data_IF_191694360595
#
_entry.id   IF_191694360595
#
_cell.length_a   1.000
_cell.length_b   1.000
_cell.length_c   1.000
_cell.angle_alpha   90.00
_cell.angle_beta   90.00
_cell.angle_gamma   90.00
#
_symmetry.space_group_name_H-M   'P 1'
#
loop_
_entity.id
_entity.type
_entity.pdbx_description
1 polymer ?
#
# COMPACT_ATOMS: atom_id res chain seq x y z
N UNK A 1 -0.47 -3.76 -63.46
CA UNK A 1 -1.84 -4.07 -63.14
C UNK A 1 -1.53 -4.19 -61.51
N UNK A 2 -2.46 -3.58 -60.96
CA UNK A 2 -3.45 -3.90 -59.47
C UNK A 2 -3.01 -4.72 -58.42
N UNK A 3 -2.47 -4.23 -57.70
CA UNK A 3 -3.84 -3.89 -56.36
C UNK A 3 -4.05 -4.77 -55.41
N UNK A 4 -3.76 -5.07 -53.98
CA UNK A 4 -4.31 -4.82 -52.96
C UNK A 4 -3.64 -5.14 -51.41
N UNK A 5 -3.79 -3.74 -51.09
CA UNK A 5 -4.24 -3.28 -50.08
C UNK A 5 -3.97 -4.35 -48.60
N UNK A 6 -3.88 -4.23 -47.29
CA UNK A 6 -3.99 -4.16 -46.03
C UNK A 6 -3.83 -3.17 -45.09
N UNK A 7 -4.84 -2.38 -44.49
CA UNK A 7 -4.59 -1.53 -43.91
C UNK A 7 -4.63 -1.90 -42.19
N UNK A 8 -4.50 -1.39 -41.11
CA UNK A 8 -4.80 -1.27 -39.85
C UNK A 8 -3.40 -2.04 -38.95
N UNK A 9 -3.04 -1.61 -37.88
CA UNK A 9 -3.52 -0.35 -37.19
C UNK A 9 -2.75 0.13 -36.63
N UNK A 10 -2.53 2.27 -36.39
CA UNK A 10 -1.76 2.37 -35.44
C UNK A 10 -2.17 1.76 -33.86
N UNK A 11 -1.13 1.28 -33.13
CA UNK A 11 -1.10 1.17 -31.81
C UNK A 11 -0.77 2.55 -31.37
N UNK A 12 -2.19 2.89 -30.72
CA UNK A 12 -2.01 3.42 -29.77
C UNK A 12 -1.94 3.32 -28.41
N UNK A 13 -0.78 3.74 -27.86
CA UNK A 13 0.07 3.59 -26.58
C UNK A 13 -1.14 4.51 -26.06
N UNK A 14 -1.75 3.47 -25.12
CA UNK A 14 -3.03 4.01 -24.42
C UNK A 14 -2.39 3.68 -22.88
N UNK A 15 -1.59 5.07 -22.60
CA UNK A 15 -1.39 5.20 -21.27
C UNK A 15 -2.44 5.32 -20.58
N UNK A 16 -2.40 3.99 -19.56
CA UNK A 16 -3.77 4.06 -19.02
C UNK A 16 -3.16 4.26 -17.95
N UNK A 17 -3.27 5.68 -17.45
CA UNK A 17 -3.59 6.27 -16.40
C UNK A 17 -4.99 5.83 -15.21
N UNK A 18 -4.90 4.41 -14.64
CA UNK A 18 -6.13 3.58 -14.56
C UNK A 18 -5.57 4.39 -13.03
N UNK A 19 -6.89 5.35 -12.45
CA UNK A 19 -7.26 5.90 -11.59
C UNK A 19 -8.11 4.36 -10.76
N UNK A 20 -7.33 3.65 -10.89
CA UNK A 20 -8.30 2.15 -10.18
C UNK A 20 -8.57 2.33 -8.59
N UNK A 21 -9.76 3.18 -8.18
CA UNK A 21 -10.23 2.92 -6.55
C UNK A 21 -10.65 1.04 -6.89
N UNK A 22 -9.46 0.50 -6.35
CA UNK A 22 -10.37 -1.00 -6.01
C UNK A 22 -10.53 -0.96 -4.56
N UNK A 23 -11.63 -1.16 -4.45
CA UNK A 23 -11.74 -1.29 -2.65
C UNK A 23 -12.18 -2.83 -2.31
N UNK A 24 -11.56 -4.18 -3.32
CA UNK A 24 -11.68 -5.66 -3.08
C UNK A 24 -10.42 -6.30 -4.13
N UNK A 25 -9.85 -6.91 -3.49
CA UNK A 25 -9.71 -8.33 -4.31
C UNK A 25 -10.25 -9.03 -5.85
N UNK A 26 -11.57 -8.77 -5.28
CA UNK A 26 -12.39 -9.51 -6.31
C UNK A 26 -12.05 -8.50 -7.37
N UNK A 27 -12.48 -7.19 -7.32
CA UNK A 27 -12.17 -6.10 -8.44
C UNK A 27 -10.72 -6.48 -9.00
N UNK A 28 -9.76 -6.80 -8.25
CA UNK A 28 -8.90 -7.27 -9.16
C UNK A 28 -8.46 -8.42 -10.03
N UNK A 29 -9.38 -9.69 -9.01
CA UNK A 29 -9.23 -10.96 -9.91
C UNK A 29 -10.03 -10.34 -11.46
N UNK A 30 -11.14 -9.37 -11.16
CA UNK A 30 -12.18 -9.35 -12.41
C UNK A 30 -11.26 -8.27 -13.16
N UNK A 31 -10.48 -7.72 -12.79
CA UNK A 31 -9.89 -6.73 -13.60
C UNK A 31 -8.75 -7.73 -14.67
N UNK A 32 -8.64 -9.15 -14.88
CA UNK A 32 -7.79 -9.71 -15.47
C UNK A 32 -6.64 -9.81 -15.30
N UNK A 33 -5.91 -9.10 -13.88
CA UNK A 33 -4.66 -8.80 -13.64
C UNK A 33 -4.15 -10.42 -13.19
N UNK A 34 -4.90 -11.13 -12.54
CA UNK A 34 -4.77 -12.28 -12.11
C UNK A 34 -5.20 -13.62 -12.72
N UNK A 35 -4.63 -14.49 -13.81
CA UNK A 35 -5.16 -15.97 -14.41
C UNK A 35 -5.03 -16.81 -13.04
N UNK A 36 -6.06 -17.81 -13.30
CA UNK A 36 -6.00 -19.00 -12.41
C UNK A 36 -5.24 -19.87 -12.94
N UNK A 37 -4.22 -20.28 -12.59
CA UNK A 37 -3.65 -21.73 -13.33
C UNK A 37 -3.04 -22.71 -12.64
N UNK A 38 -3.97 -24.10 -12.26
CA UNK A 38 -3.28 -25.21 -11.62
C UNK A 38 -3.40 -25.11 -9.88
N UNK A 39 -5.11 -24.12 -9.49
CA UNK A 39 -5.03 -23.76 -8.50
C UNK A 39 -4.69 -22.63 -7.83
N UNK A 40 -3.76 -21.90 -8.90
CA UNK A 40 -2.66 -20.81 -8.74
C UNK A 40 -2.99 -19.53 -9.04
N UNK A 41 -3.13 -18.51 -8.53
CA UNK A 41 -3.15 -17.03 -9.10
C UNK A 41 -2.26 -16.48 -9.68
N UNK A 42 -1.97 -16.06 -10.79
CA UNK A 42 -0.31 -16.09 -11.90
C UNK A 42 -1.12 -14.08 -11.66
N UNK A 43 -0.31 -13.44 -11.94
CA UNK A 43 -0.05 -12.15 -11.82
C UNK A 43 0.74 -11.82 -13.26
N UNK A 44 -0.13 -10.79 -13.92
CA UNK A 44 0.35 -10.92 -15.25
C UNK A 44 2.14 -10.21 -15.25
N UNK A 45 2.61 -10.94 -16.05
CA UNK A 45 3.63 -10.81 -16.64
C UNK A 45 4.43 -10.40 -17.91
N UNK A 46 5.29 -9.83 -17.40
CA UNK A 46 6.56 -8.73 -18.51
C UNK A 46 7.50 -9.59 -18.66
N UNK A 47 7.70 -10.19 -20.35
CA UNK A 47 8.65 -11.60 -20.12
C UNK A 47 9.78 -10.61 -20.58
N UNK A 48 9.50 -9.29 -20.54
CA UNK A 48 10.97 -8.50 -20.92
C UNK A 48 12.13 -7.85 -20.04
N UNK A 49 10.95 -7.88 -18.55
CA UNK A 49 11.31 -7.86 -17.56
C UNK A 49 12.21 -9.53 -16.78
N UNK A 50 13.07 -8.92 -15.68
CA UNK A 50 13.62 -10.30 -14.80
C UNK A 50 12.31 -10.93 -13.81
N UNK A 51 12.87 -11.65 -12.55
CA UNK A 51 11.88 -12.19 -11.97
C UNK A 51 11.84 -11.21 -10.57
N UNK A 52 12.50 -10.22 -10.42
CA UNK A 52 12.63 -9.51 -9.28
C UNK A 52 11.28 -8.34 -9.74
N UNK A 53 11.15 -7.85 -10.84
CA UNK A 53 11.12 -6.47 -11.35
C UNK A 53 9.54 -7.09 -11.60
N UNK A 54 9.10 -8.69 -12.05
CA UNK A 54 7.74 -8.89 -12.10
C UNK A 54 7.62 -9.12 -10.73
N UNK A 55 7.92 -9.17 -10.03
CA UNK A 55 7.51 -9.72 -8.24
C UNK A 55 7.31 -8.02 -7.93
N UNK A 56 8.18 -7.29 -8.20
CA UNK A 56 7.97 -5.77 -7.88
C UNK A 56 6.52 -5.34 -8.63
N UNK A 57 5.99 -5.56 -9.68
CA UNK A 57 4.81 -5.33 -10.68
C UNK A 57 3.49 -6.28 -10.12
N UNK A 58 3.43 -7.52 -9.25
CA UNK A 58 2.83 -7.69 -8.33
C UNK A 58 2.48 -7.24 -7.68
N UNK A 59 3.70 -7.00 -6.67
CA UNK A 59 3.05 -6.41 -5.29
C UNK A 59 2.66 -4.94 -5.93
N UNK A 60 2.48 -4.12 -6.79
CA UNK A 60 1.93 -3.11 -7.05
C UNK A 60 0.75 -3.56 -6.98
N UNK A 61 0.28 -4.30 -8.45
CA UNK A 61 -0.84 -4.72 -8.41
C UNK A 61 -1.61 -5.13 -6.55
N UNK A 62 -1.17 -5.96 -6.26
CA UNK A 62 -1.79 -6.48 -4.81
C UNK A 62 -1.84 -5.16 -3.76
N UNK A 63 -1.39 -4.45 -3.86
CA UNK A 63 -0.85 -3.14 -2.54
C UNK A 63 -2.33 -1.88 -2.95
N UNK A 64 -2.24 -1.78 -4.36
CA UNK A 64 -3.25 -1.04 -4.99
C UNK A 64 -4.67 -1.68 -4.74
N UNK A 65 -4.91 -3.45 -4.64
CA UNK A 65 -6.34 -4.07 -4.55
C UNK A 65 -6.76 -3.62 -3.12
N UNK A 66 -5.20 -3.93 -1.69
CA UNK A 66 -5.23 -4.59 -1.02
C UNK A 66 -4.13 -3.54 0.15
N UNK A 67 -4.48 -1.81 0.19
CA UNK A 67 -3.47 -1.29 0.74
C UNK A 67 -3.53 -1.63 2.05
N UNK A 68 -3.67 -2.12 2.80
CA UNK A 68 -3.90 -3.12 4.40
C UNK A 68 -2.26 -4.20 4.54
N UNK A 69 -2.51 -4.53 3.52
CA UNK A 69 -1.34 -5.95 3.61
C UNK A 69 -0.21 -6.00 2.25
N UNK A 70 0.92 -6.33 2.33
CA UNK A 70 1.58 -6.94 1.01
C UNK A 70 2.11 -8.25 0.77
N UNK A 71 2.52 -8.71 0.23
CA UNK A 71 3.10 -10.06 -0.21
C UNK A 71 4.27 -10.54 0.64
N UNK A 72 4.86 -9.27 1.82
CA UNK A 72 5.75 -10.09 2.55
C UNK A 72 4.82 -11.09 3.59
N UNK A 73 3.41 -10.79 3.80
CA UNK A 73 2.81 -11.71 4.82
C UNK A 73 2.96 -12.98 4.13
N UNK A 74 2.89 -13.33 3.28
CA UNK A 74 2.65 -14.58 2.67
C UNK A 74 3.74 -15.52 3.14
N UNK A 75 3.68 -16.70 2.98
CA UNK A 75 4.73 -17.79 3.48
C UNK A 75 5.23 -18.37 2.24
N UNK A 76 4.60 -18.34 1.06
CA UNK A 76 4.66 -18.90 -0.49
C UNK A 76 4.76 -18.14 -1.39
N UNK A 77 5.57 -16.99 -2.12
CA UNK A 77 5.18 -17.13 -3.42
C UNK A 77 6.15 -18.02 -4.53
N UNK A 78 5.37 -18.41 -5.65
CA UNK A 78 5.93 -19.29 -6.67
C UNK A 78 6.43 -18.39 -7.90
N UNK A 79 7.44 -18.61 -8.13
CA UNK A 79 7.88 -18.01 -10.39
C UNK A 79 7.55 -19.68 -10.70
N UNK A 80 6.60 -18.55 -11.92
CA UNK A 80 6.63 -19.89 -12.80
C UNK A 80 7.94 -19.99 -13.80
N UNK A 81 8.11 -20.65 -14.76
CA UNK A 81 8.97 -20.78 -15.54
C UNK A 81 9.46 -19.66 -16.44
N UNK A 82 8.34 -18.96 -16.81
CA UNK A 82 8.30 -17.86 -17.63
C UNK A 82 8.52 -16.56 -17.14
N UNK A 83 9.15 -16.47 -16.02
CA UNK A 83 8.51 -15.55 -14.85
C UNK A 83 7.39 -15.01 -14.72
N UNK A 84 6.23 -15.76 -13.94
CA UNK A 84 5.21 -15.10 -13.76
C UNK A 84 5.13 -15.14 -12.00
N UNK A 85 5.00 -14.61 -11.58
CA UNK A 85 4.37 -14.35 -9.76
C UNK A 85 3.52 -14.90 -9.69
N UNK A 86 3.04 -16.28 -8.52
CA UNK A 86 1.98 -16.91 -8.38
C UNK A 86 1.77 -16.80 -6.72
N UNK A 87 0.51 -16.61 -6.44
CA UNK A 87 0.25 -17.41 -4.91
C UNK A 87 -0.84 -17.79 -5.28
N UNK A 88 -1.18 -18.71 -4.00
CA UNK A 88 -1.90 -20.05 -3.69
C UNK A 88 -3.66 -19.00 -3.14
N UNK A 89 -5.02 -19.89 -3.18
CA UNK A 89 -6.18 -19.34 -2.82
C UNK A 89 -5.85 -19.07 -1.03
N UNK A 90 -4.79 -19.93 -0.25
CA UNK A 90 -5.14 -19.54 1.14
C UNK A 90 -4.26 -18.30 1.85
N UNK A 91 -3.41 -17.86 0.65
CA UNK A 91 -3.04 -16.36 0.27
C UNK A 91 -3.83 -15.13 0.12
N UNK A 92 -4.44 -15.82 -1.05
CA UNK A 92 -5.36 -14.52 -1.52
C UNK A 92 -6.09 -14.37 -0.27
N UNK A 93 -6.91 -15.55 0.20
CA UNK A 93 -8.05 -15.37 1.02
C UNK A 93 -7.77 -14.82 2.76
N UNK A 94 -6.29 -14.94 2.89
CA UNK A 94 -5.78 -14.44 3.97
C UNK A 94 -5.51 -12.66 3.76
N UNK A 95 -5.35 -12.50 2.44
CA UNK A 95 -5.26 -10.89 2.20
C UNK A 95 -6.41 -10.40 2.40
N UNK A 96 -7.20 -10.82 1.50
CA UNK A 96 -8.85 -10.58 1.26
C UNK A 96 -9.66 -10.08 2.84
N UNK A 97 -8.83 -10.71 3.77
CA UNK A 97 -9.45 -11.27 4.91
C UNK A 97 -8.71 -10.00 6.11
N UNK A 98 -7.64 -9.70 5.61
CA UNK A 98 -7.10 -9.04 6.08
C UNK A 98 -7.52 -7.69 6.22
N UNK A 99 -7.58 -7.41 4.47
CA UNK A 99 -8.07 -6.26 4.19
C UNK A 99 -9.66 -5.48 4.48
N UNK A 100 -10.20 -6.63 4.29
CA UNK A 100 -11.89 -6.39 4.89
C UNK A 100 -12.04 -6.72 6.35
N UNK A 101 -11.10 -6.88 7.44
CA UNK A 101 -10.79 -6.94 8.99
C UNK A 101 -10.36 -4.95 9.37
N UNK A 102 -9.78 -4.65 8.51
CA UNK A 102 -9.21 -3.63 8.50
C UNK A 102 -10.23 -2.62 8.03
N UNK A 103 -10.64 -2.62 6.73
CA UNK A 103 -11.83 -1.77 6.50
C UNK A 103 -12.88 -1.10 7.57
N UNK A 104 -13.51 -2.82 7.89
CA UNK A 104 -14.59 -2.79 9.25
C UNK A 104 -13.81 -1.81 10.51
N UNK A 105 -12.37 -2.27 10.58
CA UNK A 105 -12.03 -1.14 11.86
C UNK A 105 -11.84 0.02 11.28
N UNK A 106 -11.90 0.27 10.22
CA UNK A 106 -11.71 1.70 10.06
C UNK A 106 -12.56 2.12 9.88
N UNK A 107 -14.18 1.88 9.05
CA UNK A 107 -15.50 2.28 9.33
C UNK A 107 -15.84 2.76 10.38
N UNK A 108 -15.47 1.66 11.73
CA UNK A 108 -15.75 1.64 13.28
C UNK A 108 -15.06 3.25 13.94
N UNK A 109 -13.65 3.61 13.68
CA UNK A 109 -12.99 4.04 14.71
C UNK A 109 -12.81 5.43 13.64
N UNK A 110 -12.11 5.23 12.33
CA UNK A 110 -12.05 7.05 12.01
C UNK A 110 -12.50 8.09 12.42
N UNK A 111 -13.77 8.07 12.47
CA UNK A 111 -14.67 9.39 12.49
C UNK A 111 -14.23 9.75 14.51
N UNK A 112 -13.74 8.86 14.87
CA UNK A 112 -13.51 9.38 16.37
C UNK A 112 -11.94 9.73 16.49
N UNK A 113 -11.01 9.10 15.47
CA UNK A 113 -9.92 9.56 15.85
C UNK A 113 -9.63 11.14 14.68
N UNK A 114 -10.13 11.10 13.46
CA UNK A 114 -9.85 11.84 12.98
C UNK A 114 -11.45 12.88 12.68
N UNK A 115 -12.07 13.59 13.03
CA UNK A 115 -13.34 13.93 13.59
C UNK A 115 -13.98 14.71 12.20
N UNK A 116 -15.15 14.40 12.23
CA UNK A 116 -16.15 15.35 11.15
C UNK A 116 -15.47 17.31 11.36
N UNK A 117 -15.12 17.96 10.44
CA UNK A 117 -14.67 19.22 9.96
C UNK A 117 -13.22 19.56 10.11
N UNK A 118 -12.33 18.61 10.80
CA UNK A 118 -11.13 17.95 10.78
C UNK A 118 -10.59 18.98 9.09
N UNK A 119 -9.67 20.24 9.61
CA UNK A 119 -8.61 20.46 8.54
C UNK A 119 -7.93 19.27 7.55
N UNK A 120 -7.83 19.26 6.62
CA UNK A 120 -7.05 18.29 5.95
C UNK A 120 -5.75 18.16 6.23
N UNK A 121 -5.54 18.98 6.25
CA UNK A 121 -3.96 19.46 6.69
C UNK A 121 -3.59 18.64 8.22
N UNK A 122 -4.34 18.45 8.91
CA UNK A 122 -4.28 17.89 10.05
C UNK A 122 -4.61 16.26 10.25
N UNK A 123 -5.31 15.88 8.78
CA UNK A 123 -4.93 13.74 8.91
C UNK A 123 -3.82 13.26 9.21
N UNK A 124 -3.03 13.75 8.53
CA UNK A 124 -1.26 13.19 8.76
C UNK A 124 -1.21 13.21 10.16
N UNK A 125 -0.82 14.94 10.65
CA UNK A 125 -0.39 14.12 11.94
C UNK A 125 -1.34 13.37 13.16
N UNK A 126 -2.71 14.01 13.23
CA UNK A 126 -3.24 12.83 13.92
C UNK A 126 -2.98 11.34 13.77
N UNK A 127 -2.79 10.58 12.37
CA UNK A 127 -2.83 9.86 12.07
C UNK A 127 -1.38 8.98 12.32
N UNK A 128 -0.56 10.08 12.29
CA UNK A 128 0.77 9.65 12.47
C UNK A 128 0.96 9.58 14.30
N UNK A 129 0.48 10.58 15.01
CA UNK A 129 0.64 10.56 16.42
C UNK A 129 -0.31 9.44 17.20
N UNK A 130 -1.80 9.02 16.50
CA UNK A 130 -2.50 7.90 16.62
C UNK A 130 -1.93 6.53 16.67
N UNK A 131 -0.93 6.09 15.39
CA UNK A 131 -0.40 4.76 15.42
C UNK A 131 0.78 4.80 16.39
N UNK A 132 1.69 6.04 16.09
CA UNK A 132 2.27 5.88 16.96
C UNK A 132 2.67 5.35 18.79
N UNK A 133 1.43 6.23 19.10
CA UNK A 133 0.74 5.65 20.52
C UNK A 133 0.36 4.91 20.62
N UNK A 134 0.16 3.56 19.51
CA UNK A 134 -0.78 2.36 20.04
C UNK A 134 0.72 1.44 19.34
N UNK A 135 1.67 2.00 19.35
CA UNK A 135 2.53 0.71 18.84
C UNK A 135 3.67 0.19 19.56
N UNK A 136 4.07 -0.36 19.46
CA UNK A 136 5.32 -1.21 20.35
C UNK A 136 6.01 -2.01 19.05
N UNK A 137 7.28 -1.54 19.05
CA UNK A 137 8.35 -2.46 17.56
C UNK A 137 8.56 -3.24 18.17
N UNK A 138 8.36 -4.63 17.84
CA UNK A 138 8.83 -5.59 18.12
C UNK A 138 10.63 -6.21 17.27
N UNK A 139 11.56 -6.11 17.73
CA UNK A 139 12.51 -6.08 17.65
C UNK A 139 12.98 -7.93 17.01
N UNK A 140 12.55 -8.53 18.24
CA UNK A 140 12.51 -10.12 18.19
C UNK A 140 12.01 -10.75 16.73
N UNK A 141 10.94 -10.07 16.09
CA UNK A 141 10.42 -10.39 14.53
C UNK A 141 11.51 -10.37 13.28
N UNK A 142 12.75 -9.48 13.69
CA UNK A 142 14.22 -9.42 12.82
C UNK A 142 14.95 -10.73 12.36
N UNK A 143 14.53 -11.54 13.67
CA UNK A 143 15.44 -12.66 13.56
C UNK A 143 13.90 -13.63 13.65
N UNK A 144 13.02 -13.68 13.82
CA UNK A 144 12.14 -14.66 13.70
C UNK A 144 11.06 -14.46 12.67
N UNK A 145 11.21 -15.35 11.13
CA UNK A 145 10.79 -15.13 10.13
C UNK A 145 9.21 -15.07 9.79
N UNK A 146 8.68 -15.86 10.87
CA UNK A 146 7.24 -15.97 10.98
C UNK A 146 6.86 -15.19 11.38
N UNK A 147 7.18 -14.59 12.56
CA UNK A 147 6.94 -13.38 13.18
C UNK A 147 6.47 -11.94 12.58
N UNK A 148 7.73 -12.01 12.25
CA UNK A 148 8.36 -10.96 10.97
C UNK A 148 7.17 -10.87 9.77
N UNK A 149 6.73 -12.32 9.21
CA UNK A 149 5.31 -12.06 8.05
C UNK A 149 4.49 -11.85 8.99
N UNK A 150 3.80 -12.34 9.93
CA UNK A 150 2.14 -12.00 10.83
C UNK A 150 2.57 -10.95 10.88
N UNK A 151 3.20 -9.98 11.34
CA UNK A 151 3.01 -8.40 11.39
C UNK A 151 3.25 -7.83 9.98
N UNK A 152 3.65 -7.93 9.12
CA UNK A 152 3.63 -7.29 7.72
C UNK A 152 2.20 -6.66 7.51
N UNK A 153 1.19 -6.00 8.51
CA UNK A 153 -0.16 -5.48 7.76
C UNK A 153 -0.42 -4.31 9.20
N UNK A 154 -1.19 -3.67 8.58
CA UNK A 154 -2.18 -2.71 9.09
C UNK A 154 -3.15 -3.30 10.63
N UNK A 155 -3.87 -4.38 10.28
CA UNK A 155 -4.12 -4.84 11.57
C UNK A 155 -3.23 -5.13 12.80
N UNK A 156 -1.95 -5.82 12.45
CA UNK A 156 -1.03 -5.71 13.61
C UNK A 156 -1.12 -4.36 14.45
N UNK A 157 -1.56 -3.46 14.06
CA UNK A 157 -1.87 -1.68 14.46
C UNK A 157 -2.91 -2.27 15.42
N UNK A 158 -3.55 -2.13 14.88
CA UNK A 158 -4.98 -2.19 14.99
C UNK A 158 -5.66 -2.84 16.01
N UNK A 159 -4.78 -4.21 16.22
CA UNK A 159 -5.78 -5.70 17.04
C UNK A 159 -4.71 -5.64 18.03
N UNK A 160 -3.27 -5.68 18.06
CA UNK A 160 -1.97 -5.79 18.86
C UNK A 160 -1.53 -4.89 19.50
N UNK A 161 -1.52 -3.33 18.59
CA UNK A 161 -0.39 -2.66 19.45
C UNK A 161 0.73 -2.89 19.38
N UNK A 162 1.74 -4.07 18.23
CA UNK A 162 3.13 -4.21 17.70
C UNK A 162 3.27 -4.65 16.43
N UNK A 163 4.43 -5.17 15.94
CA UNK A 163 4.89 -4.68 14.83
C UNK A 163 6.22 -4.29 14.42
N UNK A 164 6.39 -4.12 12.97
CA UNK A 164 7.69 -3.84 12.87
C UNK A 164 7.41 -2.46 11.41
N UNK A 165 8.39 -2.34 11.01
CA UNK A 165 8.50 -0.81 10.30
C UNK A 165 6.99 -0.68 9.24
N UNK A 166 6.80 -1.74 8.86
CA UNK A 166 5.74 -1.98 7.63
C UNK A 166 4.33 -2.16 8.34
N UNK A 167 4.33 -2.51 9.59
CA UNK A 167 2.94 -2.42 10.41
C UNK A 167 2.67 -0.91 10.64
N UNK A 168 3.74 -0.45 10.58
CA UNK A 168 3.57 1.21 11.02
C UNK A 168 3.03 1.78 9.70
N UNK A 169 3.74 1.70 8.40
CA UNK A 169 3.24 2.34 7.08
C UNK A 169 1.96 1.48 6.44
N UNK A 170 1.87 0.34 6.45
CA UNK A 170 0.39 -0.05 6.38
C UNK A 170 -0.80 0.73 7.26
N UNK A 171 -0.85 0.40 8.64
CA UNK A 171 -2.12 1.61 9.36
C UNK A 171 -1.88 2.76 9.23
N UNK A 172 -0.93 3.78 8.85
CA UNK A 172 -0.83 5.00 8.58
C UNK A 172 -1.20 5.22 7.27
N UNK A 173 -0.68 4.42 5.87
CA UNK A 173 -1.27 4.54 4.90
C UNK A 173 -2.96 4.02 4.92
N UNK A 174 -3.65 3.34 5.53
CA UNK A 174 -4.83 2.58 5.26
C UNK A 174 -5.53 3.63 6.35
N UNK A 175 -5.32 4.32 7.41
CA UNK A 175 -5.60 5.79 8.34
C UNK A 175 -6.13 6.92 7.62
N UNK A 176 -5.07 7.44 6.37
CA UNK A 176 -4.82 8.55 5.90
C UNK A 176 -5.57 8.46 4.54
N UNK A 177 -5.51 7.07 3.77
CA UNK A 177 -6.63 7.64 2.80
C UNK A 177 -7.56 7.09 2.86
N UNK A 178 -8.25 6.42 3.99
CA UNK A 178 -9.31 6.36 4.26
C UNK A 178 -10.30 7.68 4.77
N UNK A 179 -9.55 8.74 5.16
CA UNK A 179 -10.66 10.05 5.35
C UNK A 179 -10.92 10.53 4.12
N UNK A 180 -12.19 10.55 4.35
CA UNK A 180 -12.73 11.75 3.15
C UNK A 180 -13.13 13.15 3.55
N UNK A 181 -12.55 13.59 2.55
CA UNK A 181 -12.05 15.46 2.54
C UNK A 181 -13.34 15.81 1.44
N UNK A 182 -14.37 16.47 1.75
CA UNK A 182 -15.00 17.61 1.11
C UNK A 182 -14.13 18.16 0.19
N UNK A 183 -14.04 18.58 -1.37
CA UNK A 183 -13.50 19.28 -1.62
C UNK A 183 -13.57 20.81 -1.69
N UNK A 184 -14.83 21.35 -1.26
CA UNK A 184 -15.56 22.31 -1.55
C UNK A 184 -15.16 23.21 -0.39
N UNK A 185 -15.05 22.65 1.10
CA UNK A 185 -14.33 23.39 2.20
C UNK A 185 -13.17 22.70 2.65
N UNK A 186 -12.32 22.20 2.15
CA UNK A 186 -11.08 21.08 2.03
C UNK A 186 -11.11 20.32 3.91
N UNK A 187 -12.13 20.24 4.32
CA UNK A 187 -12.41 19.57 5.47
C UNK A 187 -12.85 18.13 5.70
N UNK A 188 -12.62 17.61 6.76
CA UNK A 188 -13.25 15.78 6.71
C UNK A 188 -14.37 16.20 6.66
N UNK A 189 -15.43 15.21 5.93
CA UNK A 189 -16.88 15.01 5.78
C UNK A 189 -16.89 13.33 5.29
N UNK A 190 -17.33 12.61 6.37
CA UNK A 190 -17.96 11.59 6.13
C UNK A 190 -19.61 11.04 5.30
N UNK A 191 -19.89 12.50 5.48
CA UNK A 191 -21.40 12.38 4.82
C UNK A 191 -21.09 13.15 3.25
N UNK A 192 -19.72 13.58 2.66
CA UNK A 192 -19.82 13.95 1.36
C UNK A 192 -19.86 12.91 0.06
N UNK A 193 -20.93 14.00 -0.34
CA UNK A 193 -21.22 12.51 -2.00
C UNK A 193 -20.15 12.49 -2.64
N UNK A 194 -19.12 13.06 -2.94
CA UNK A 194 -17.93 12.41 -3.79
C UNK A 194 -16.70 13.35 -2.85
N UNK A 195 -16.28 12.71 -1.65
CA UNK A 195 -15.09 13.24 -1.25
C UNK A 195 -13.96 13.06 -2.01
N UNK A 196 -12.93 13.66 -1.35
CA UNK A 196 -11.70 13.25 -2.05
C UNK A 196 -10.56 12.82 -0.81
N UNK A 197 -9.76 11.66 -1.89
CA UNK A 197 -8.84 10.97 -0.53
C UNK A 197 -7.52 11.44 -0.81
N UNK A 198 -6.83 11.32 0.45
CA UNK A 198 -4.80 11.33 0.47
C UNK A 198 -4.46 10.21 -0.41
N UNK A 199 -4.01 10.13 -1.13
CA UNK A 199 -3.30 9.08 -2.19
C UNK A 199 -1.66 8.89 -1.12
N UNK A 200 -2.02 7.40 -0.86
CA UNK A 200 -0.75 6.84 -0.08
C UNK A 200 -0.24 5.69 -1.15
N UNK A 201 1.26 5.44 -0.63
CA UNK A 201 2.02 4.57 -1.25
C UNK A 201 2.65 3.96 0.17
N UNK A 202 2.99 2.27 -0.41
CA UNK A 202 3.96 1.42 0.78
C UNK A 202 5.45 2.05 0.05
N UNK A 203 6.32 2.49 0.52
CA UNK A 203 7.88 2.46 0.28
C UNK A 203 8.62 1.33 1.30
N UNK A 204 9.37 1.03 0.41
CA UNK A 204 9.94 -0.03 1.00
C UNK A 204 11.44 -0.08 0.58
N UNK A 205 12.68 -0.91 1.33
CA UNK A 205 13.95 -1.05 0.98
C UNK A 205 13.97 -2.59 1.84
N UNK A 206 15.28 -3.04 1.42
CA UNK A 206 15.53 -4.47 1.93
C UNK A 206 15.78 -4.44 3.59
N UNK A 207 15.74 -2.87 4.21
CA UNK A 207 16.27 -2.11 5.77
C UNK A 207 15.03 -1.81 6.26
N UNK A 208 14.10 -1.48 5.87
CA UNK A 208 13.01 -0.49 6.09
C UNK A 208 11.91 -0.41 5.63
N UNK A 209 10.70 0.10 5.95
CA UNK A 209 9.87 -0.42 5.31
C UNK A 209 8.93 1.65 5.72
N UNK A 210 8.33 2.58 5.23
CA UNK A 210 7.62 4.07 5.17
C UNK A 210 7.10 4.46 4.51
N UNK A 211 6.31 5.33 4.69
CA UNK A 211 5.18 5.79 4.00
C UNK A 211 5.20 7.30 3.01
N UNK A 212 4.63 7.23 1.74
CA UNK A 212 4.28 8.35 0.89
C UNK A 212 3.18 8.70 0.95
N UNK A 213 2.99 10.13 0.80
CA UNK A 213 1.77 10.49 0.84
C UNK A 213 1.98 11.74 -0.35
N UNK A 214 1.00 11.94 -0.92
CA UNK A 214 0.66 12.91 -2.21
C UNK A 214 -0.54 14.32 -1.74
N UNK A 215 0.69 15.44 -1.43
CA UNK A 215 -0.31 16.67 -1.15
C UNK A 215 0.52 17.69 -1.77
N UNK A 216 -0.63 18.65 -1.94
CA UNK A 216 -0.11 19.57 -2.67
C UNK A 216 0.68 19.88 -3.73
N UNK A 217 0.58 18.30 -4.58
CA UNK A 217 0.83 18.29 -6.07
C UNK A 217 2.42 17.80 -5.82
N UNK A 218 3.17 16.87 -4.92
CA UNK A 218 3.86 16.18 -4.77
C UNK A 218 3.98 15.13 -3.64
N UNK A 219 4.83 14.45 -3.64
CA UNK A 219 4.87 12.99 -2.62
C UNK A 219 5.83 13.68 -1.66
N UNK A 220 5.40 13.21 -0.50
CA UNK A 220 6.22 13.35 0.63
C UNK A 220 6.31 12.14 1.26
N UNK A 221 7.39 12.08 2.30
CA UNK A 221 7.82 10.96 2.91
C UNK A 221 7.81 10.90 4.19
N UNK A 222 7.23 9.68 4.76
CA UNK A 222 6.66 10.01 6.14
C UNK A 222 7.04 8.65 6.94
N UNK A 223 8.32 8.78 7.78
CA UNK A 223 8.39 7.45 8.49
C UNK A 223 7.90 7.40 9.73
N UNK A 224 6.57 7.05 10.06
CA UNK A 224 5.68 7.43 11.50
C UNK A 224 6.76 6.17 12.46
N UNK A 225 7.27 4.86 11.85
CA UNK A 225 7.99 3.94 12.89
C UNK A 225 9.16 5.01 13.70
N UNK A 226 9.76 5.57 12.32
CA UNK A 226 11.23 6.83 13.33
C UNK A 226 10.58 7.72 13.89
N UNK A 227 9.73 8.30 13.60
CA UNK A 227 9.24 8.97 13.86
C UNK A 227 8.28 8.63 15.42
N UNK A 228 8.46 7.73 16.17
CA UNK A 228 7.85 6.87 16.94
C UNK A 228 9.20 6.38 17.79
N UNK A 229 10.28 5.54 17.58
CA UNK A 229 11.54 5.47 18.21
C UNK A 229 12.20 6.66 18.62
N UNK A 230 12.40 7.31 17.55
CA UNK A 230 13.01 9.23 17.96
C UNK A 230 12.32 9.84 19.15
N UNK A 231 11.49 9.56 19.58
CA UNK A 231 10.74 10.15 20.46
C UNK A 231 9.99 11.42 19.87
N UNK A 232 8.94 11.08 18.46
CA UNK A 232 8.14 12.28 18.15
C UNK A 232 9.41 13.29 17.30
N UNK A 233 10.40 12.50 17.07
CA UNK A 233 11.05 13.50 15.95
C UNK A 233 10.50 13.88 14.48
N UNK A 234 9.68 14.94 14.68
CA UNK A 234 9.22 15.59 13.45
C UNK A 234 9.44 15.67 12.17
N UNK A 235 10.81 15.51 12.29
CA UNK A 235 11.65 15.22 10.72
C UNK A 235 11.81 13.61 10.01
N UNK A 236 10.91 13.10 10.24
CA UNK A 236 10.76 12.10 10.22
C UNK A 236 9.19 11.96 9.74
N UNK A 237 8.03 12.59 9.94
CA UNK A 237 7.01 13.39 9.36
C UNK A 237 7.25 14.63 8.28
N UNK A 238 7.25 14.11 6.84
CA UNK A 238 7.81 14.88 5.66
C UNK A 238 9.74 14.85 5.80
N UNK A 239 9.78 13.90 5.38
CA UNK A 239 11.05 13.49 5.66
C UNK A 239 12.14 14.51 4.16
N UNK A 240 12.67 15.64 4.72
CA UNK A 240 14.05 16.07 3.89
C UNK A 240 14.89 15.04 3.15
N UNK A 241 14.92 16.26 1.61
CA UNK A 241 16.45 14.99 1.25
C UNK A 241 17.56 14.76 2.53
N UNK A 242 18.00 15.55 2.93
CA UNK A 242 19.12 14.75 4.26
C UNK A 242 18.22 13.59 4.82
N UNK A 243 17.63 13.63 5.34
CA UNK A 243 16.87 12.05 5.91
C UNK A 243 16.63 11.51 5.05
N UNK A 244 16.30 11.73 4.03
CA UNK A 244 16.33 10.55 3.03
C UNK A 244 17.23 9.92 2.45
N UNK A 245 19.14 10.77 2.49
CA UNK A 245 19.86 10.33 2.52
C UNK A 245 20.25 9.45 3.21
N UNK A 246 20.04 9.21 4.16
CA UNK A 246 20.55 7.96 5.70
C UNK A 246 20.38 6.56 4.51
N UNK A 247 21.46 5.38 4.71
CA UNK A 247 21.53 4.24 4.06
C UNK A 247 19.84 3.51 4.01
N UNK A 248 19.21 3.30 5.10
CA UNK A 248 18.27 3.19 5.60
C UNK A 248 17.18 3.01 4.54
N UNK A 249 17.15 4.26 3.68
CA UNK A 249 16.27 4.72 2.87
C UNK A 249 16.95 4.63 1.31
N UNK A 250 17.88 3.94 1.33
CA UNK A 250 18.53 3.75 -0.24
C UNK A 250 18.05 2.50 -0.90
N UNK A 251 17.91 2.34 -2.37
CA UNK A 251 17.69 1.44 -2.64
C UNK A 251 16.34 1.10 -2.84
N UNK A 252 15.24 2.24 -2.83
CA UNK A 252 14.05 2.20 -3.06
C UNK A 252 12.96 1.13 -3.70
N UNK A 253 12.24 0.88 -2.83
CA UNK A 253 11.26 0.14 -4.01
C UNK A 253 9.69 0.75 -3.08
N UNK A 254 8.87 1.26 -4.48
CA UNK A 254 7.61 1.74 -4.43
C UNK A 254 6.86 0.80 -4.49
N UNK A 255 5.37 0.71 -4.07
CA UNK A 255 3.93 0.20 -4.39
C UNK A 255 3.35 1.18 -4.39
N UNK A 256 2.69 0.99 -5.34
CA UNK A 256 1.49 1.92 -5.52
C UNK A 256 -0.37 1.43 -5.58
#
# INVERSE_FOLDING_TARGET
MRLSKMIMGLGLAVSMTLSIGFSSFAGVLDAGIVSSCNGKYAFNVDKTKDLAQNYYQAEKVLNSACPAVGMTTMETVYSGGDGSVMIDGQNLNMLESIQNQTDEWLAANMAVIVPQGTPSDRIIPICADWVADRMTYDYSANSNKALGRAYQSALSCFTLGTGLCATYAYAFNSMVSYVPVNPETGTVDYTAANPTHLQTRFVYTSRHAWSAVYENGAWHHYDVCSYDLMNRDSRYLDMTSGIMSDAKYSNISIVF
#
